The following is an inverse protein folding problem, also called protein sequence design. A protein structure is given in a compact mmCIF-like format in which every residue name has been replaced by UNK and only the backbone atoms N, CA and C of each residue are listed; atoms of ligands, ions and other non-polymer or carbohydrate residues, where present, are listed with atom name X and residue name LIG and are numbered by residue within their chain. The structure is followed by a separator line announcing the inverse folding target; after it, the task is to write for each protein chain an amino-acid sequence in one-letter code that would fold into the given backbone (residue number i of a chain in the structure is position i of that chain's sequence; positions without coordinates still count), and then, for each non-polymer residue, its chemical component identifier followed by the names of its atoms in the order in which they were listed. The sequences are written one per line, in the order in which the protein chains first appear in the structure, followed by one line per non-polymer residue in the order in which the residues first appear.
data_IF_295688212600
#
_entry.id   IF_295688212600
#
_cell.length_a   1.000
_cell.length_b   1.000
_cell.length_c   1.000
_cell.angle_alpha   90.00
_cell.angle_beta   90.00
_cell.angle_gamma   90.00
#
_symmetry.space_group_name_H-M   'P 1'
#
loop_
_entity.id
_entity.type
_entity.pdbx_description
1 polymer ?
#
# COMPACT_ATOMS: atom_id res chain seq x y z
N UNK A 1 -8.94 9.46 18.36
CA UNK A 1 -7.62 9.51 18.46
C UNK A 1 -6.36 8.62 17.90
N UNK A 2 -6.42 8.69 16.57
CA UNK A 2 -5.41 7.88 15.62
C UNK A 2 -5.10 8.47 14.78
N UNK A 3 -5.19 9.63 14.83
CA UNK A 3 -4.92 10.68 13.35
C UNK A 3 -3.56 11.18 13.11
N UNK A 4 -2.38 11.23 14.19
CA UNK A 4 -1.45 11.70 14.42
C UNK A 4 -0.44 10.53 13.95
N UNK A 5 -0.21 9.50 14.34
CA UNK A 5 -0.21 8.37 13.63
C UNK A 5 0.17 8.22 11.96
N UNK A 6 -1.18 8.16 11.69
CA UNK A 6 -1.81 7.98 9.88
C UNK A 6 -1.11 9.46 9.62
N UNK A 7 -1.04 10.71 10.79
CA UNK A 7 -0.47 11.50 9.63
C UNK A 7 1.10 11.68 9.40
N UNK A 8 1.49 11.18 10.77
CA UNK A 8 3.27 11.05 10.31
C UNK A 8 3.60 10.01 9.59
N UNK A 9 2.79 9.04 9.31
CA UNK A 9 3.31 7.95 8.36
C UNK A 9 3.15 8.00 7.39
N UNK A 10 2.30 9.12 6.31
CA UNK A 10 1.43 9.83 5.67
C UNK A 10 2.76 10.64 4.94
N UNK A 11 3.11 11.19 5.98
CA UNK A 11 4.09 12.48 5.72
C UNK A 11 5.67 12.03 5.67
N UNK A 12 6.01 10.97 6.35
CA UNK A 12 7.42 10.12 5.91
C UNK A 12 6.94 9.52 5.28
N UNK A 13 6.13 9.07 4.10
CA UNK A 13 6.01 8.82 3.12
C UNK A 13 6.23 9.29 2.00
N UNK A 14 5.80 10.34 1.88
CA UNK A 14 6.04 11.67 1.55
C UNK A 14 7.58 12.12 1.28
N UNK A 15 8.36 12.67 2.39
CA UNK A 15 9.43 12.59 2.07
C UNK A 15 10.52 11.68 1.61
N UNK A 16 10.26 10.58 1.53
CA UNK A 16 10.90 9.10 1.24
C UNK A 16 10.76 9.45 -0.29
N UNK A 17 9.52 10.05 -1.23
CA UNK A 17 8.80 9.47 -2.12
C UNK A 17 8.49 10.98 -3.61
N UNK A 18 9.28 12.04 -2.79
CA UNK A 18 8.70 13.48 -3.27
C UNK A 18 9.05 13.57 -4.86
N UNK A 19 9.61 12.43 -5.48
CA UNK A 19 10.00 13.19 -6.70
C UNK A 19 10.13 12.20 -7.76
N UNK A 20 8.79 12.08 -8.61
CA UNK A 20 8.65 11.85 -9.38
C UNK A 20 7.33 12.10 -10.31
N UNK A 21 7.38 13.07 -11.48
CA UNK A 21 5.85 13.51 -12.39
C UNK A 21 5.59 12.04 -13.19
N UNK A 22 5.23 10.95 -12.55
CA UNK A 22 4.61 9.73 -13.02
C UNK A 22 4.12 9.19 -12.19
N UNK A 23 5.05 9.12 -11.21
CA UNK A 23 4.83 8.65 -9.67
C UNK A 23 3.14 8.28 -9.11
N UNK A 24 2.67 7.13 -8.89
CA UNK A 24 1.54 7.28 -8.23
C UNK A 24 1.52 6.04 -6.95
N UNK A 25 0.73 6.22 -5.98
CA UNK A 25 1.79 6.01 -4.66
C UNK A 25 0.58 5.21 -3.78
N UNK A 26 0.08 4.34 -3.12
CA UNK A 26 -1.20 3.76 -2.48
C UNK A 26 -1.16 3.16 -0.99
N UNK A 27 -1.50 3.56 -0.32
CA UNK A 27 -1.71 2.71 1.08
C UNK A 27 -2.02 1.49 1.34
N UNK A 28 -1.89 0.63 1.49
CA UNK A 28 -2.48 -0.83 1.79
C UNK A 28 -2.49 -1.00 3.56
N UNK A 29 -4.15 -0.84 3.35
CA UNK A 29 -4.94 -0.71 4.92
C UNK A 29 -5.25 -2.53 5.26
N UNK A 30 -5.66 -3.08 6.35
CA UNK A 30 -6.66 -4.11 6.60
C UNK A 30 -7.11 -3.33 7.89
N UNK A 31 -8.07 -3.12 7.65
CA UNK A 31 -9.48 -2.79 8.88
C UNK A 31 -8.91 -1.35 8.91
N UNK A 32 -8.28 -0.74 10.43
CA UNK A 32 -8.34 0.55 10.91
C UNK A 32 -6.07 0.96 10.86
N UNK A 33 -5.93 -0.57 10.30
CA UNK A 33 -4.30 -0.28 10.26
C UNK A 33 -3.47 -0.53 9.11
N UNK A 34 -2.62 0.91 8.46
CA UNK A 34 -1.88 0.19 7.43
C UNK A 34 -0.62 -0.49 7.68
N UNK A 35 -0.44 -1.41 6.41
CA UNK A 35 0.44 -2.75 6.64
C UNK A 35 1.03 -2.52 5.57
N UNK A 36 1.10 -1.55 4.69
CA UNK A 36 2.26 -1.80 3.38
C UNK A 36 1.73 -0.41 2.49
N UNK A 37 2.48 0.06 1.84
CA UNK A 37 2.45 0.69 0.61
C UNK A 37 2.38 -0.02 -0.49
N UNK A 38 1.71 0.19 -2.26
CA UNK A 38 2.07 0.04 -3.59
C UNK A 38 2.53 1.29 -4.08
N UNK A 39 3.41 0.95 -4.88
CA UNK A 39 4.03 2.32 -5.44
C UNK A 39 4.18 2.16 -7.10
N UNK A 40 3.62 2.61 -7.84
CA UNK A 40 3.34 2.96 -9.44
C UNK A 40 4.92 3.80 -9.88
N UNK A 41 6.33 3.28 -10.65
CA UNK A 41 7.00 4.46 -11.19
C UNK A 41 7.74 3.82 -12.27
N UNK A 42 6.92 4.53 -13.37
CA UNK A 42 7.21 4.87 -14.79
C UNK A 42 6.44 3.13 -15.20
N UNK A 43 5.20 2.54 -14.70
CA UNK A 43 4.76 1.34 -15.26
C UNK A 43 5.03 0.51 -14.64
N UNK A 44 6.52 0.80 -13.25
CA UNK A 44 6.38 -0.36 -12.88
C UNK A 44 5.52 -0.96 -10.79
N UNK A 45 4.75 -1.08 -10.73
CA UNK A 45 4.60 -1.79 -9.43
C UNK A 45 5.38 -2.38 -8.43
N UNK A 46 5.70 -1.67 -7.41
CA UNK A 46 6.22 -2.24 -5.86
C UNK A 46 5.41 -2.56 -5.21
N UNK A 47 5.63 -3.45 -4.05
CA UNK A 47 4.91 -3.54 -2.76
C UNK A 47 6.21 -3.77 -2.17
N UNK A 48 5.84 -2.81 -0.40
CA UNK A 48 6.46 -2.00 0.48
C UNK A 48 5.61 -2.25 1.72
N UNK A 49 6.32 -3.33 2.66
CA UNK A 49 5.19 -4.13 3.17
C UNK A 49 5.89 -3.31 4.89
N UNK A 50 4.86 -3.04 5.83
CA UNK A 50 5.34 -2.05 7.01
C UNK A 50 5.61 -3.30 7.87
N UNK A 51 6.43 -3.15 9.26
CA UNK A 51 7.21 -4.19 10.19
C UNK A 51 5.59 -4.26 10.82
N UNK A 52 5.40 -5.60 10.72
CA UNK A 52 4.18 -6.22 11.38
C UNK A 52 3.39 -6.39 10.53
N UNK A 53 3.11 -6.09 9.11
CA UNK A 53 2.42 -6.98 8.44
C UNK A 53 2.16 -8.44 8.40
N UNK A 54 0.87 -9.11 8.25
CA UNK A 54 0.90 -10.19 8.43
C UNK A 54 1.95 -11.01 7.24
N UNK A 55 2.59 -12.16 7.72
CA UNK A 55 3.27 -13.23 6.51
C UNK A 55 2.87 -13.20 5.17
N UNK A 56 1.21 -13.80 5.57
CA UNK A 56 0.84 -14.05 4.06
C UNK A 56 0.57 -12.94 3.18
N UNK A 57 0.72 -11.67 3.55
CA UNK A 57 0.92 -10.50 2.74
C UNK A 57 2.05 -10.57 2.34
N UNK A 58 2.85 -10.07 2.98
CA UNK A 58 4.39 -9.91 2.51
C UNK A 58 4.79 -11.70 1.92
N UNK A 59 4.71 -12.94 1.68
CA UNK A 59 4.45 -13.85 0.52
C UNK A 59 3.64 -13.70 -0.56
N UNK A 60 2.86 -12.75 -0.95
CA UNK A 60 2.45 -12.58 -2.13
C UNK A 60 3.80 -11.92 -3.17
N UNK A 61 3.75 -13.19 -4.35
CA UNK A 61 4.38 -12.92 -5.54
C UNK A 61 3.83 -12.99 -6.53
N UNK A 62 2.31 -12.75 -6.58
CA UNK A 62 1.69 -12.40 -7.63
C UNK A 62 1.98 -11.46 -8.64
N UNK A 63 1.48 -11.50 -9.71
CA UNK A 63 1.41 -9.97 -10.51
C UNK A 63 1.22 -9.11 -10.02
N UNK A 64 1.93 -7.88 -10.32
CA UNK A 64 1.10 -6.34 -9.67
C UNK A 64 1.25 -6.16 -10.72
N UNK A 65 -0.21 -6.26 -11.74
CA UNK A 65 -1.11 -5.61 -12.76
C UNK A 65 -1.36 -3.99 -12.16
N UNK A 66 -1.46 -3.05 -13.40
CA UNK A 66 -2.34 -2.12 -13.31
C UNK A 66 -4.01 -2.42 -12.70
N UNK A 67 -4.69 -3.33 -12.38
CA UNK A 67 -5.92 -3.54 -11.78
C UNK A 67 -5.31 -3.94 -9.71
N UNK A 68 -5.10 -2.08 -9.59
CA UNK A 68 -5.31 -2.08 -8.36
C UNK A 68 -6.74 -2.52 -7.14
N UNK A 69 -7.58 -2.72 -7.88
CA UNK A 69 -8.79 -2.91 -7.21
C UNK A 69 -9.08 -4.80 -7.29
N UNK A 70 -8.36 -5.65 -8.17
CA UNK A 70 -8.15 -7.25 -8.07
C UNK A 70 -7.02 -7.17 -7.01
N UNK A 71 -6.07 -6.49 -7.08
CA UNK A 71 -4.86 -7.08 -6.34
C UNK A 71 -5.50 -6.86 -4.72
N UNK A 72 -6.41 -5.65 -4.26
CA UNK A 72 -6.83 -5.52 -2.74
C UNK A 72 -7.62 -6.76 -2.77
N UNK A 73 -8.24 -6.94 -4.41
CA UNK A 73 -9.71 -8.63 -3.44
C UNK A 73 -8.02 -9.63 -3.63
N UNK A 74 -7.33 -9.86 -3.81
CA UNK A 74 -6.42 -10.71 -4.06
C UNK A 74 -5.70 -11.19 -2.21
N UNK A 75 -5.26 -9.81 -2.17
CA UNK A 75 -4.55 -9.96 -0.67
C UNK A 75 -5.38 -9.92 0.35
N UNK A 76 -6.57 -9.17 0.05
CA UNK A 76 -7.72 -9.66 1.49
C UNK A 76 -8.51 -11.12 0.92
N UNK A 77 -8.71 -11.94 0.30
CA UNK A 77 -8.70 -13.00 -0.12
C UNK A 77 -7.71 -14.06 0.53
N UNK A 78 -6.36 -13.89 0.64
CA UNK A 78 -4.79 -14.57 0.92
C UNK A 78 -5.43 -14.40 2.60
N UNK A 79 -5.99 -13.36 3.48
CA UNK A 79 -5.85 -13.44 4.69
C UNK A 79 -6.93 -13.45 5.50
N UNK A 80 -8.00 -13.50 4.89
CA UNK A 80 -9.66 -13.59 5.22
C UNK A 80 -10.32 -12.60 5.40
N UNK A 81 -9.41 -11.13 5.23
CA UNK A 81 -10.04 -9.93 5.74
C UNK A 81 -10.46 -8.86 4.61
N UNK A 82 -10.82 -7.58 4.50
CA UNK A 82 -10.88 -6.99 3.47
C UNK A 82 -9.78 -6.32 3.43
N UNK A 83 -8.90 -5.54 2.38
CA UNK A 83 -7.88 -5.09 2.09
C UNK A 83 -8.17 -3.81 1.71
N UNK A 84 -7.90 -2.70 1.70
CA UNK A 84 -8.22 -1.60 1.07
C UNK A 84 -6.92 -0.93 0.53
N UNK A 85 -6.65 -0.42 -0.71
CA UNK A 85 -6.17 0.46 -1.29
C UNK A 85 -6.49 1.29 -1.71
N UNK A 86 -5.85 2.84 -0.93
CA UNK A 86 -5.58 4.08 -0.82
C UNK A 86 -5.17 4.93 -1.44
N UNK A 87 -5.25 5.39 -2.70
CA UNK A 87 -4.47 6.41 -3.81
C UNK A 87 -4.66 7.72 -3.02
N UNK A 88 -2.83 7.86 -2.95
CA UNK A 88 -2.04 8.86 -1.78
C UNK A 88 -2.18 10.01 -3.19
N UNK A 89 -3.00 11.01 -3.75
CA UNK A 89 -2.53 12.42 -3.95
C UNK A 89 -1.88 13.16 -3.05
N UNK A 90 -0.99 13.59 -4.08
CA UNK A 90 -0.26 15.09 -2.88
C UNK A 90 -0.85 15.89 -3.66
#
# INVERSE_FOLDING_TARGET
MLDLASTIVARAARVLFADHDGSALWTISVGPRVVGALRCDEGVYRLVWFHGADPRLAAHSGPLDQDVDGLAAALGARIGQPVHLELLTT
#
